data_IF_532031379676
#
_entry.id   IF_532031379676
#
_cell.length_a   1.000
_cell.length_b   1.000
_cell.length_c   1.000
_cell.angle_alpha   90.00
_cell.angle_beta   90.00
_cell.angle_gamma   90.00
#
_symmetry.space_group_name_H-M   'P 1'
#
loop_
_entity.id
_entity.type
_entity.pdbx_description
1 polymer ?
#
# COMPACT_ATOMS: atom_id res chain seq x y z
N UNK A 1 -24.82 -7.07 -4.68
CA UNK A 1 -24.24 -6.11 -3.74
C UNK A 1 -25.63 -6.48 -2.74
N UNK A 2 -25.14 -7.21 -1.91
CA UNK A 2 -26.66 -7.79 -0.69
C UNK A 2 -26.06 -6.97 0.14
N UNK A 3 -26.87 -6.01 0.69
CA UNK A 3 -26.47 -5.13 2.49
C UNK A 3 -27.70 -5.81 3.50
N UNK A 4 -27.20 -6.57 4.28
CA UNK A 4 -28.29 -6.89 5.33
C UNK A 4 -27.85 -5.87 6.45
N UNK A 5 -28.74 -5.33 6.52
CA UNK A 5 -28.74 -4.00 7.35
C UNK A 5 -30.23 -3.84 8.32
N UNK A 6 -30.25 -4.45 9.58
CA UNK A 6 -31.32 -4.24 10.78
C UNK A 6 -32.17 -2.68 10.35
N UNK A 7 -31.72 -2.01 9.57
CA UNK A 7 -32.27 -0.77 8.96
C UNK A 7 -32.10 -0.77 7.11
N UNK A 8 -32.91 -0.60 6.60
CA UNK A 8 -33.01 -0.22 5.18
C UNK A 8 -32.02 1.18 5.04
N UNK A 9 -30.59 1.07 4.70
CA UNK A 9 -30.00 2.52 4.39
C UNK A 9 -30.02 2.30 2.99
N UNK A 10 -30.17 3.74 2.12
CA UNK A 10 -29.64 3.98 0.65
C UNK A 10 -28.69 4.25 0.85
N UNK A 11 -27.29 3.50 0.63
CA UNK A 11 -26.21 3.90 0.37
C UNK A 11 -25.57 4.71 -0.95
N UNK A 12 -24.96 5.78 -1.08
CA UNK A 12 -24.55 6.44 -2.37
C UNK A 12 -22.98 5.57 -2.54
N UNK A 13 -23.19 5.29 -3.71
CA UNK A 13 -21.76 4.88 -4.02
C UNK A 13 -21.11 6.08 -5.22
N UNK A 14 -20.08 6.00 -5.13
CA UNK A 14 -19.56 6.77 -5.71
C UNK A 14 -17.83 6.40 -6.31
N UNK A 15 -17.33 6.27 -7.54
CA UNK A 15 -15.98 6.06 -7.97
C UNK A 15 -15.78 7.70 -8.34
N UNK A 16 -14.52 7.47 -7.55
CA UNK A 16 -13.23 8.77 -7.79
C UNK A 16 -12.48 8.35 -9.27
N UNK A 17 -13.18 9.11 -9.89
CA UNK A 17 -12.65 9.19 -11.55
C UNK A 17 -11.01 9.18 -11.73
N UNK A 18 -9.88 9.58 -10.74
CA UNK A 18 -9.08 8.97 -10.85
C UNK A 18 -8.04 8.05 -10.16
N UNK A 19 -8.67 7.40 -9.38
CA UNK A 19 -7.97 6.43 -9.17
C UNK A 19 -9.12 5.35 -9.63
N UNK A 20 -10.15 4.99 -9.95
CA UNK A 20 -11.18 4.16 -10.14
C UNK A 20 -12.07 3.64 -8.74
N UNK A 21 -11.55 4.34 -7.28
CA UNK A 21 -11.92 3.60 -6.47
C UNK A 21 -12.99 3.53 -6.23
N UNK A 22 -14.08 3.06 -5.86
CA UNK A 22 -15.49 2.85 -5.54
C UNK A 22 -15.94 2.88 -4.16
N UNK A 23 -16.46 4.21 -3.93
CA UNK A 23 -16.50 4.62 -2.14
C UNK A 23 -18.27 4.60 -2.04
N UNK A 24 -17.98 4.02 -0.71
CA UNK A 24 -19.62 4.11 -0.14
C UNK A 24 -20.51 5.07 0.89
N UNK A 25 -20.76 5.93 0.99
CA UNK A 25 -21.77 6.88 1.68
C UNK A 25 -22.56 6.63 2.17
N UNK A 26 -22.57 5.89 3.53
CA UNK A 26 -24.08 5.88 4.36
C UNK A 26 -24.45 6.27 5.72
N UNK A 27 -25.31 6.91 6.25
CA UNK A 27 -25.83 7.67 7.49
C UNK A 27 -26.11 6.40 8.33
N UNK A 28 -25.76 6.06 9.39
CA UNK A 28 -26.32 4.83 10.40
C UNK A 28 -26.20 5.22 11.27
N UNK A 29 -27.96 4.99 12.24
CA UNK A 29 -27.85 5.39 13.48
C UNK A 29 -26.74 4.77 14.54
N UNK A 30 -27.30 5.08 15.60
CA UNK A 30 -26.30 4.33 16.57
C UNK A 30 -26.59 3.00 16.86
N UNK A 31 -26.07 2.01 16.76
CA UNK A 31 -26.32 0.53 16.93
C UNK A 31 -25.65 -0.41 16.02
N UNK A 32 -25.73 -2.46 15.89
CA UNK A 32 -24.97 -2.48 15.37
C UNK A 32 -24.79 -2.49 13.87
N UNK A 33 -24.11 -2.36 13.37
CA UNK A 33 -23.96 -2.01 11.81
C UNK A 33 -23.08 -3.25 10.73
N UNK A 34 -24.15 -4.47 10.38
CA UNK A 34 -23.50 -5.45 9.83
C UNK A 34 -23.20 -5.18 7.96
N UNK A 35 -22.39 -4.87 7.54
CA UNK A 35 -21.64 -5.09 5.93
C UNK A 35 -21.52 -6.01 5.02
N UNK A 36 -22.01 -6.15 4.29
CA UNK A 36 -21.67 -7.35 3.70
C UNK A 36 -21.36 -7.51 2.06
N UNK A 37 -20.46 -7.72 1.48
CA UNK A 37 -19.84 -7.39 -0.34
C UNK A 37 -19.53 -8.67 -0.65
N UNK A 38 -19.96 -9.07 -1.96
CA UNK A 38 -19.56 -10.42 -2.55
C UNK A 38 -19.59 -10.05 -3.24
N UNK A 39 -17.91 -10.51 -4.04
CA UNK A 39 -17.32 -10.55 -5.46
C UNK A 39 -16.69 -11.62 -6.30
N UNK A 40 -16.93 -12.11 -7.34
CA UNK A 40 -16.45 -12.42 -8.25
C UNK A 40 -15.42 -11.91 -8.88
N UNK A 41 -14.14 -12.19 -8.79
CA UNK A 41 -12.61 -11.39 -9.18
C UNK A 41 -11.66 -12.60 -10.31
N UNK A 42 -12.11 -12.09 -11.46
CA UNK A 42 -10.83 -12.79 -12.42
C UNK A 42 -9.69 -12.07 -12.19
N UNK A 43 -8.61 -13.12 -12.30
CA UNK A 43 -7.21 -12.45 -12.08
C UNK A 43 -6.64 -13.12 -13.22
N UNK A 44 -5.70 -11.99 -14.16
CA UNK A 44 -4.76 -12.05 -15.01
C UNK A 44 -3.79 -11.43 -14.56
N UNK A 45 -3.10 -12.86 -14.68
CA UNK A 45 -1.14 -12.15 -14.13
C UNK A 45 -0.60 -11.87 -15.27
N UNK A 46 0.35 -10.73 -15.40
CA UNK A 46 1.17 -10.24 -16.01
C UNK A 46 2.29 -10.45 -15.43
N UNK A 47 3.61 -11.23 -15.69
CA UNK A 47 4.99 -11.90 -15.74
C UNK A 47 5.90 -11.09 -16.60
N UNK A 48 6.72 -10.87 -15.67
CA UNK A 48 7.90 -10.04 -16.59
C UNK A 48 9.51 -10.33 -15.77
N UNK A 49 10.46 -10.48 -16.53
CA UNK A 49 11.58 -10.63 -15.73
C UNK A 49 12.00 -9.31 -15.09
N UNK A 50 12.60 -9.05 -13.74
CA UNK A 50 12.80 -8.21 -13.02
C UNK A 50 13.58 -7.31 -13.89
N UNK A 51 14.66 -8.18 -14.40
CA UNK A 51 16.05 -7.45 -15.02
C UNK A 51 15.81 -6.31 -16.41
N UNK A 52 14.16 -7.01 -16.89
CA UNK A 52 13.85 -6.21 -18.36
C UNK A 52 13.08 -4.59 -17.69
N UNK A 53 12.93 -4.62 -16.36
CA UNK A 53 11.52 -3.65 -15.77
C UNK A 53 12.24 -2.44 -15.91
N UNK A 54 13.07 -1.24 -16.64
CA UNK A 54 13.90 -0.47 -16.70
C UNK A 54 12.77 0.95 -15.88
N UNK A 55 13.56 1.71 -15.13
CA UNK A 55 13.38 2.93 -14.32
C UNK A 55 12.57 3.78 -15.03
N UNK A 56 11.58 4.77 -14.89
CA UNK A 56 11.58 5.33 -16.09
C UNK A 56 11.62 6.95 -15.28
N UNK A 57 12.50 7.81 -15.94
CA UNK A 57 13.03 8.97 -16.02
C UNK A 57 11.74 9.81 -15.64
N UNK A 58 11.67 10.72 -14.43
CA UNK A 58 10.52 11.57 -13.74
C UNK A 58 9.71 12.23 -14.96
N UNK A 59 10.91 13.05 -16.32
CA UNK A 59 10.43 13.50 -17.04
C UNK A 59 9.49 12.88 -18.10
N UNK A 60 9.53 11.55 -18.28
CA UNK A 60 8.23 11.09 -19.11
C UNK A 60 7.70 10.20 -17.97
N UNK A 61 7.21 10.38 -16.71
CA UNK A 61 6.48 9.69 -16.14
C UNK A 61 4.75 10.37 -16.66
N UNK A 62 3.99 9.46 -16.59
CA UNK A 62 2.15 9.95 -17.00
C UNK A 62 2.16 11.42 -15.93
N UNK A 63 1.33 12.10 -16.14
CA UNK A 63 1.06 12.95 -15.52
C UNK A 63 0.38 12.41 -14.11
N UNK A 64 -0.62 11.34 -13.94
CA UNK A 64 -1.28 10.81 -13.11
C UNK A 64 -0.91 9.96 -12.12
N UNK A 65 0.55 9.63 -12.40
CA UNK A 65 1.72 8.96 -11.53
C UNK A 65 2.52 10.09 -10.58
N UNK A 66 2.47 10.93 -11.26
CA UNK A 66 3.36 12.52 -10.50
C UNK A 66 2.83 12.33 -8.96
N UNK A 67 1.83 12.35 -8.83
CA UNK A 67 1.52 12.50 -6.98
C UNK A 67 1.60 11.30 -6.16
N UNK A 68 1.69 10.41 -6.97
CA UNK A 68 2.69 9.19 -6.10
C UNK A 68 4.56 9.38 -5.89
N UNK A 69 5.04 10.43 -6.40
CA UNK A 69 6.36 11.00 -5.88
C UNK A 69 6.16 12.18 -4.45
N UNK A 70 5.22 12.42 -4.31
CA UNK A 70 5.29 13.63 -2.99
C UNK A 70 4.95 12.41 -1.54
N UNK A 71 6.12 13.19 -0.54
CA UNK A 71 5.87 12.73 0.32
C UNK A 71 4.09 13.04 1.00
N UNK A 72 3.84 11.99 1.70
CA UNK A 72 2.11 12.27 2.75
C UNK A 72 2.24 12.15 3.57
N UNK A 73 1.34 12.43 4.91
CA UNK A 73 1.28 12.03 6.34
C UNK A 73 1.98 10.63 6.21
N UNK A 74 1.80 9.86 6.09
CA UNK A 74 2.25 8.23 6.31
C UNK A 74 3.37 7.98 5.94
N UNK A 75 4.03 8.20 4.55
CA UNK A 75 5.02 8.07 4.01
C UNK A 75 5.84 9.33 3.50
N UNK A 76 6.77 9.98 4.39
CA UNK A 76 7.69 11.22 4.69
C UNK A 76 8.47 10.68 4.36
N UNK A 77 8.44 10.63 2.44
CA UNK A 77 9.72 10.43 1.74
C UNK A 77 10.51 11.80 2.09
N UNK A 78 10.07 12.61 1.78
CA UNK A 78 11.61 14.57 2.52
C UNK A 78 12.38 13.98 3.59
N UNK A 79 11.47 13.16 4.60
CA UNK A 79 12.22 12.73 5.73
C UNK A 79 13.54 11.73 5.47
N UNK A 80 13.42 10.80 4.80
CA UNK A 80 13.62 10.19 4.55
C UNK A 80 14.91 9.58 3.61
N UNK A 81 15.01 10.73 2.83
CA UNK A 81 15.89 11.02 1.24
C UNK A 81 17.07 10.85 1.91
N UNK A 82 18.09 10.50 2.98
CA UNK A 82 19.32 10.82 3.17
C UNK A 82 19.51 9.16 3.52
N UNK A 83 18.71 8.58 4.39
CA UNK A 83 18.37 7.24 4.38
C UNK A 83 18.26 6.35 3.04
N UNK A 84 17.68 6.69 2.34
CA UNK A 84 17.18 6.42 0.67
C UNK A 84 18.65 6.23 0.06
N UNK A 85 19.51 7.16 -0.11
CA UNK A 85 20.24 7.49 -0.55
C UNK A 85 21.37 6.94 -0.28
N UNK A 86 21.96 6.83 0.43
CA UNK A 86 22.51 5.87 1.32
C UNK A 86 22.78 4.56 0.95
N UNK A 87 21.65 4.16 1.32
CA UNK A 87 20.95 2.65 1.18
C UNK A 87 21.12 2.23 -0.18
N UNK A 88 20.86 2.58 -1.17
CA UNK A 88 19.72 3.01 -2.36
C UNK A 88 20.11 3.41 -3.48
N UNK A 89 20.96 4.55 -2.96
CA UNK A 89 21.24 5.68 -4.39
C UNK A 89 22.43 5.18 -5.37
N UNK A 90 23.62 4.23 -4.84
CA UNK A 90 24.19 3.62 -5.76
C UNK A 90 23.92 2.60 -6.60
N UNK A 91 22.64 1.58 -6.21
CA UNK A 91 22.27 0.79 -7.07
C UNK A 91 21.81 1.05 -8.25
N UNK A 92 22.03 0.52 -9.56
CA UNK A 92 21.39 0.75 -10.42
C UNK A 92 19.82 0.79 -10.66
N UNK A 93 19.62 1.97 -11.35
CA UNK A 93 18.26 1.95 -11.79
C UNK A 93 17.41 0.97 -12.59
N UNK A 94 15.96 0.54 -11.98
CA UNK A 94 15.10 -0.55 -12.36
C UNK A 94 14.36 -1.07 -11.24
N UNK A 95 13.89 -1.32 -11.62
CA UNK A 95 12.90 -2.64 -10.62
C UNK A 95 13.65 -3.44 -9.79
N UNK A 96 15.63 -3.81 -10.01
CA UNK A 96 16.18 -4.78 -8.97
C UNK A 96 16.33 -3.16 -7.69
N UNK A 97 16.53 -2.42 -7.87
CA UNK A 97 16.23 -1.55 -6.73
C UNK A 97 15.20 -1.31 -5.99
N UNK A 98 13.76 -1.54 -6.34
CA UNK A 98 12.64 -1.70 -5.97
C UNK A 98 12.62 -2.85 -5.05
N UNK A 99 13.37 -4.47 -5.54
CA UNK A 99 13.28 -5.46 -4.93
C UNK A 99 14.36 -5.36 -3.87
N UNK A 100 15.40 -4.58 -4.04
CA UNK A 100 16.39 -4.41 -2.65
C UNK A 100 15.66 -3.72 -1.45
N UNK A 101 14.88 -2.43 -1.88
CA UNK A 101 14.13 -1.89 -1.01
C UNK A 101 13.46 -3.18 -0.14
N UNK A 102 12.52 -3.85 -1.17
CA UNK A 102 11.69 -4.22 -0.43
C UNK A 102 12.78 -5.50 0.98
N UNK A 103 13.58 -5.89 0.25
CA UNK A 103 14.01 -7.04 0.69
C UNK A 103 14.86 -6.19 1.81
N UNK A 104 15.59 -5.02 2.37
CA UNK A 104 15.66 -4.09 3.24
C UNK A 104 14.85 -4.14 4.42
N UNK A 105 13.33 -3.19 3.58
CA UNK A 105 12.54 -3.59 4.94
C UNK A 105 12.37 -4.62 5.36
N UNK A 106 12.17 -5.66 4.54
CA UNK A 106 11.82 -7.26 5.26
C UNK A 106 12.77 -7.62 6.89
N UNK A 107 14.18 -7.62 6.23
CA UNK A 107 15.30 -7.09 6.94
C UNK A 107 15.46 -6.52 8.63
N UNK A 108 14.88 -5.49 8.08
CA UNK A 108 15.17 -4.10 9.06
C UNK A 108 13.80 -3.77 10.01
N UNK A 109 12.71 -4.48 9.61
CA UNK A 109 11.11 -4.01 9.91
C UNK A 109 10.92 -6.34 10.53
N UNK A 110 10.53 -5.88 11.89
CA UNK A 110 10.09 -7.27 12.70
C UNK A 110 8.01 -7.06 12.49
N UNK A 111 7.87 -8.00 12.15
CA UNK A 111 6.47 -8.34 11.85
C UNK A 111 5.89 -8.24 13.34
N UNK A 112 5.42 -7.58 13.96
CA UNK A 112 4.52 -7.65 15.11
C UNK A 112 2.95 -7.11 15.28
N UNK A 113 1.99 -8.20 15.23
CA UNK A 113 0.60 -7.45 15.71
C UNK A 113 0.77 -6.34 17.05
N UNK A 114 -0.41 -5.55 17.28
CA UNK A 114 -0.68 -4.99 18.23
C UNK A 114 0.06 -3.67 18.55
N UNK A 115 1.53 -3.42 17.63
CA UNK A 115 2.36 -2.58 18.33
C UNK A 115 2.31 -1.59 17.62
N UNK A 116 1.28 -1.01 17.28
CA UNK A 116 1.37 0.20 15.67
C UNK A 116 -0.71 0.19 15.83
N UNK A 117 -0.46 1.76 15.56
CA UNK A 117 -1.61 2.26 15.51
C UNK A 117 -1.74 3.33 14.62
N UNK A 118 -3.49 4.09 14.28
CA UNK A 118 -3.38 4.62 13.38
C UNK A 118 -2.84 6.02 12.66
N UNK A 119 -1.97 6.52 13.36
CA UNK A 119 -1.01 7.47 13.42
C UNK A 119 0.56 6.74 12.79
N UNK A 120 0.57 5.78 13.31
CA UNK A 120 2.04 5.01 12.66
C UNK A 120 2.41 5.31 11.17
N UNK A 121 3.53 6.29 11.48
CA UNK A 121 4.01 6.20 9.85
C UNK A 121 5.73 5.71 9.37
N UNK A 122 5.64 5.99 8.19
CA UNK A 122 7.23 5.24 8.18
C UNK A 122 8.48 6.07 8.59
N UNK A 123 8.68 6.67 9.17
CA UNK A 123 9.44 7.24 10.07
C UNK A 123 9.21 7.01 11.41
N UNK A 124 8.34 6.32 12.29
CA UNK A 124 8.06 5.59 12.96
C UNK A 124 8.23 4.30 12.89
N UNK A 125 7.90 3.47 11.81
CA UNK A 125 8.22 2.33 11.57
C UNK A 125 9.68 2.32 11.45
N UNK A 126 10.72 2.94 10.77
CA UNK A 126 12.27 2.54 10.46
C UNK A 126 12.61 3.09 11.92
N UNK A 127 12.34 3.84 12.95
CA UNK A 127 12.97 4.19 14.35
C UNK A 127 12.33 2.92 15.15
N UNK A 128 11.36 2.35 15.17
CA UNK A 128 10.90 1.39 16.15
C UNK A 128 11.07 -0.29 15.95
N UNK A 129 11.58 -0.19 14.42
CA UNK A 129 11.68 -1.33 13.92
C UNK A 129 10.64 -2.44 13.95
N UNK A 130 9.49 -1.95 13.99
CA UNK A 130 8.09 -2.76 14.40
C UNK A 130 7.27 -2.19 13.53
N UNK A 131 6.07 -3.44 13.13
CA UNK A 131 5.10 -3.02 12.44
C UNK A 131 4.23 -4.11 11.87
N UNK A 132 2.78 -3.45 11.32
CA UNK A 132 1.97 -4.47 10.63
C UNK A 132 2.60 -4.29 8.95
N UNK A 133 1.85 -5.50 8.36
CA UNK A 133 1.65 -5.22 6.75
C UNK A 133 1.90 -3.77 6.45
N UNK A 134 0.38 -2.90 6.70
CA UNK A 134 0.57 -1.23 6.44
C UNK A 134 1.71 -0.77 6.54
N UNK A 135 2.16 -0.89 7.71
CA UNK A 135 3.56 0.10 8.08
C UNK A 135 4.76 -0.48 7.34
N UNK A 136 5.13 -1.44 6.86
CA UNK A 136 6.20 -2.22 5.57
C UNK A 136 5.40 -1.44 4.61
N UNK A 137 4.25 -1.36 4.13
CA UNK A 137 4.08 -0.70 2.77
C UNK A 137 3.97 0.61 2.94
N UNK A 138 3.94 1.47 4.03
CA UNK A 138 4.28 2.89 4.18
C UNK A 138 5.61 2.81 4.49
N UNK A 139 6.59 2.86 4.72
CA UNK A 139 7.86 2.57 4.55
C UNK A 139 8.64 2.45 3.50
N UNK A 140 8.29 1.41 3.03
CA UNK A 140 8.70 0.90 1.52
C UNK A 140 8.45 1.99 0.36
N UNK A 141 7.17 2.39 0.48
CA UNK A 141 6.58 3.61 -0.36
C UNK A 141 7.64 5.06 0.05
N UNK A 142 7.81 5.05 1.01
CA UNK A 142 8.46 6.43 1.16
C UNK A 142 9.79 6.26 1.01
N UNK A 143 10.51 5.63 1.14
CA UNK A 143 12.14 5.02 0.46
C UNK A 143 11.75 4.99 -1.06
N UNK A 144 10.71 4.49 -1.48
CA UNK A 144 10.79 4.61 -3.23
C UNK A 144 11.06 6.00 -3.64
N UNK A 145 9.80 6.82 -3.09
CA UNK A 145 9.57 8.16 -3.74
C UNK A 145 10.44 9.22 -3.03
N UNK A 146 11.23 8.47 -1.84
CA UNK A 146 12.93 9.57 -2.17
C UNK A 146 13.91 9.30 -3.12
N UNK A 147 13.43 8.22 -3.81
CA UNK A 147 14.10 8.23 -4.85
C UNK A 147 13.67 8.51 -6.48
N UNK A 148 13.01 9.09 -6.53
CA UNK A 148 11.84 9.44 -7.44
C UNK A 148 11.57 8.05 -8.26
N UNK A 149 10.47 7.09 -7.37
CA UNK A 149 10.60 6.25 -8.09
C UNK A 149 8.86 6.10 -7.10
N UNK A 150 7.81 6.12 -8.12
CA UNK A 150 6.35 6.65 -7.55
C UNK A 150 6.05 5.35 -7.45
N UNK A 151 4.76 5.63 -6.39
CA UNK A 151 4.69 4.18 -5.50
C UNK A 151 3.42 4.76 -4.58
N UNK A 152 2.56 3.62 -4.64
CA UNK A 152 1.19 3.76 -3.95
C UNK A 152 0.47 2.64 -3.36
N UNK A 153 0.16 2.95 -2.06
CA UNK A 153 -0.80 2.08 -1.48
C UNK A 153 -1.70 1.51 -2.03
N UNK A 154 -1.62 0.10 -1.77
CA UNK A 154 -2.74 -0.69 -2.61
C UNK A 154 -3.03 -1.55 -0.93
N UNK A 155 -4.55 -2.12 -1.24
CA UNK A 155 -4.77 -3.32 0.36
C UNK A 155 -5.41 -4.12 -0.75
N UNK A 156 -5.80 -5.19 -0.35
CA UNK A 156 -6.73 -6.44 -1.05
C UNK A 156 -6.57 -7.46 0.08
N UNK A 157 -7.45 -8.94 -0.06
CA UNK A 157 -7.62 -10.19 0.22
C UNK A 157 -6.66 -10.94 0.07
N UNK A 158 -5.82 -11.18 0.73
CA UNK A 158 -4.46 -12.58 0.06
C UNK A 158 -5.77 -13.80 -0.33
N UNK A 159 -5.77 -13.74 -1.79
CA UNK A 159 -5.76 -15.29 -2.02
C UNK A 159 -4.78 -16.12 -2.43
N UNK A 160 -5.10 -17.72 -1.39
CA UNK A 160 -4.14 -19.07 -1.13
C UNK A 160 -3.36 -18.50 -0.42
N UNK A 161 -3.64 -17.65 1.07
CA UNK A 161 -3.22 -17.80 1.55
C UNK A 161 -3.30 -19.33 2.45
N UNK A 162 -2.14 -19.94 3.24
CA UNK A 162 -2.38 -21.23 3.86
C UNK A 162 -3.53 -21.00 4.76
N UNK A 163 -4.12 -21.89 4.74
CA UNK A 163 -5.86 -21.86 6.03
C UNK A 163 -5.02 -22.09 7.46
N UNK A 164 -3.80 -22.71 7.53
CA UNK A 164 -3.45 -23.14 8.94
C UNK A 164 -2.92 -21.46 9.56
N UNK A 165 -2.98 -20.40 8.67
CA UNK A 165 -2.85 -19.06 9.46
C UNK A 165 -4.61 -18.68 9.63
N UNK A 166 -5.22 -18.96 9.55
CA UNK A 166 -6.66 -18.54 9.74
C UNK A 166 -7.41 -17.97 8.67
N UNK A 167 -8.51 -17.39 8.65
CA UNK A 167 -8.99 -16.58 7.50
C UNK A 167 -8.61 -15.71 6.71
N UNK A 168 -9.29 -15.27 5.25
CA UNK A 168 -8.15 -14.34 4.70
C UNK A 168 -8.62 -12.95 5.15
N UNK A 169 -7.63 -12.31 5.73
CA UNK A 169 -7.51 -10.77 6.09
C UNK A 169 -7.27 -10.11 4.72
N UNK A 170 -7.28 -8.30 5.23
CA UNK A 170 -7.04 -7.20 4.15
C UNK A 170 -5.11 -7.45 4.63
N UNK A 171 -4.80 -7.23 3.15
CA UNK A 171 -3.02 -6.85 3.42
C UNK A 171 -3.02 -5.45 2.47
N UNK A 172 -1.77 -5.16 3.09
CA UNK A 172 -1.34 -4.01 2.02
C UNK A 172 -0.10 -4.34 1.30
N UNK A 173 -0.38 -3.64 0.24
CA UNK A 173 0.89 -4.04 -1.15
C UNK A 173 1.37 -2.52 -1.22
N UNK A 174 2.63 -2.48 -2.01
CA UNK A 174 2.88 -1.51 -2.94
C UNK A 174 3.09 -1.48 -4.12
N UNK A 175 1.97 -0.78 -4.76
CA UNK A 175 2.28 -0.52 -6.32
C UNK A 175 3.18 0.49 -7.13
#
# INVERSE_FOLDING_TARGET
EMMELGQFLLPQVHTDPTTGNRYMRLRAEPGALRLRYSATVELNHHVAAPALIHEVPVARLPAEVLTYLYPSRYCQSDRLYDVAMREFGHLPQGYGRVLAICEWVGKHVEFKSATTNASTSAVDTLTERVGVCRDFAHLMIALCRALNIPARFATGIDFGADPALGPSDFHAYVE
#
